data_IF_625581267104
#
_entry.id   IF_625581267104
#
_cell.length_a   1.000
_cell.length_b   1.000
_cell.length_c   1.000
_cell.angle_alpha   90.00
_cell.angle_beta   90.00
_cell.angle_gamma   90.00
#
_symmetry.space_group_name_H-M   'P 1'
#
loop_
_entity.id
_entity.type
_entity.pdbx_description
1 polymer ?
#
# COMPACT_ATOMS: atom_id res chain seq x y z
N UNK A 1 10.86 -4.99 -12.15
CA UNK A 1 9.69 -4.06 -11.72
C UNK A 1 9.23 -4.34 -10.06
N UNK A 2 9.78 -3.45 -9.07
CA UNK A 2 9.27 -3.57 -7.82
C UNK A 2 7.46 -4.31 -7.31
N UNK A 3 7.01 -3.20 -8.64
CA UNK A 3 5.81 -2.95 -8.07
C UNK A 3 5.22 -4.31 -8.19
N UNK A 4 5.33 -5.14 -9.25
CA UNK A 4 4.76 -6.45 -9.53
C UNK A 4 5.24 -7.81 -8.57
N UNK A 5 6.14 -7.28 -7.77
CA UNK A 5 6.94 -8.18 -7.19
C UNK A 5 5.65 -8.19 -5.69
N UNK A 6 5.88 -7.16 -5.50
CA UNK A 6 4.64 -6.61 -4.30
C UNK A 6 3.32 -7.25 -4.55
N UNK A 7 3.00 -7.05 -5.11
CA UNK A 7 1.55 -7.74 -5.57
C UNK A 7 1.39 -9.14 -5.75
N UNK A 8 2.30 -9.55 -6.00
CA UNK A 8 2.89 -11.20 -6.64
C UNK A 8 2.33 -12.04 -5.37
N UNK A 9 2.72 -11.80 -4.33
CA UNK A 9 2.78 -12.81 -2.92
C UNK A 9 0.88 -12.80 -2.29
N UNK A 10 0.62 -11.67 -2.75
CA UNK A 10 -1.08 -11.44 -2.26
C UNK A 10 -1.81 -12.07 -3.52
N UNK A 11 -1.96 -12.06 -4.81
CA UNK A 11 -2.11 -13.17 -5.58
C UNK A 11 -2.05 -14.64 -5.61
N UNK A 12 -1.01 -14.98 -4.81
CA UNK A 12 -0.57 -16.25 -4.41
C UNK A 12 -1.05 -16.44 -3.52
N UNK A 13 -1.74 -15.68 -2.42
CA UNK A 13 -2.64 -15.62 -1.31
C UNK A 13 -4.08 -15.37 -1.00
N UNK A 14 -4.49 -14.69 -2.57
CA UNK A 14 -5.42 -14.56 -2.99
C UNK A 14 -6.16 -16.54 -3.40
N UNK A 15 -5.32 -16.37 -4.04
CA UNK A 15 -5.25 -17.90 -4.66
C UNK A 15 -5.06 -19.22 -3.62
N UNK A 16 -4.30 -19.14 -2.77
CA UNK A 16 -4.01 -20.43 -1.99
C UNK A 16 -4.85 -20.46 -0.88
N UNK A 17 -5.09 -19.09 0.01
CA UNK A 17 -5.41 -19.24 1.47
C UNK A 17 -6.64 -18.90 1.32
N UNK A 18 -7.90 -18.44 0.97
CA UNK A 18 -9.03 -17.42 1.30
C UNK A 18 -8.88 -16.44 2.33
N UNK A 19 -7.90 -16.22 2.32
CA UNK A 19 -7.37 -15.17 3.75
C UNK A 19 -8.01 -13.83 3.36
N UNK A 20 -8.61 -13.57 1.87
CA UNK A 20 -9.24 -12.32 1.38
C UNK A 20 -10.82 -13.32 0.80
N UNK A 21 -11.65 -12.60 1.64
CA UNK A 21 -12.37 -12.86 1.26
C UNK A 21 -13.55 -12.49 -0.08
N UNK A 22 -12.98 -11.30 -0.58
CA UNK A 22 -13.42 -10.45 -1.99
C UNK A 22 -11.81 -9.85 -2.25
N UNK A 23 -12.08 -9.54 -3.47
CA UNK A 23 -11.18 -9.07 -4.28
C UNK A 23 -10.82 -7.33 -4.21
N UNK A 24 -12.10 -6.66 -3.48
CA UNK A 24 -12.51 -5.43 -2.89
C UNK A 24 -11.54 -5.32 -1.72
N UNK A 25 -11.40 -6.46 -0.38
CA UNK A 25 -10.52 -6.14 0.43
C UNK A 25 -9.07 -6.44 0.16
N UNK A 26 -8.78 -7.09 -1.15
CA UNK A 26 -7.20 -7.02 -1.34
C UNK A 26 -6.89 -6.14 -2.05
N UNK A 27 -7.85 -5.48 -3.00
CA UNK A 27 -7.10 -3.97 -3.09
C UNK A 27 -7.36 -2.97 -2.27
N UNK A 28 -8.01 -2.51 -1.30
CA UNK A 28 -7.80 -1.83 -0.22
C UNK A 28 -6.77 -2.22 0.42
N UNK A 29 -6.07 -3.23 0.69
CA UNK A 29 -5.25 -3.43 1.52
C UNK A 29 -3.68 -3.30 0.85
N UNK A 30 -3.62 -3.30 -0.54
CA UNK A 30 -2.34 -3.10 -1.66
C UNK A 30 -2.35 -1.66 -1.46
N UNK A 31 -3.92 -0.68 -1.86
CA UNK A 31 -3.82 0.43 -1.50
C UNK A 31 -2.79 0.85 -0.70
N UNK A 32 -3.32 0.67 0.61
CA UNK A 32 -2.77 1.06 1.48
C UNK A 32 -1.35 0.67 1.84
N UNK A 33 -1.12 -0.54 1.52
CA UNK A 33 0.31 -1.51 1.35
C UNK A 33 1.64 0.21 0.38
N UNK A 34 0.69 0.38 -0.75
CA UNK A 34 1.59 1.03 -1.70
C UNK A 34 1.82 2.24 -0.91
N UNK A 35 1.26 2.94 -0.69
CA UNK A 35 0.99 4.31 0.01
C UNK A 35 1.96 4.14 0.81
N UNK A 36 2.00 3.29 2.13
CA UNK A 36 3.34 2.88 2.90
C UNK A 36 4.45 2.78 2.71
N UNK A 37 4.83 2.29 1.34
CA UNK A 37 5.97 1.66 0.67
C UNK A 37 6.52 3.12 0.30
N UNK A 38 5.36 4.03 -0.23
CA UNK A 38 6.05 5.14 -1.23
C UNK A 38 6.38 5.87 0.29
N UNK A 39 5.93 6.21 1.21
CA UNK A 39 6.40 7.13 1.72
C UNK A 39 7.54 6.73 2.94
N UNK A 40 7.96 5.34 2.82
CA UNK A 40 9.23 5.05 3.39
C UNK A 40 10.18 5.17 2.21
N UNK A 41 9.93 4.68 1.08
CA UNK A 41 10.92 5.16 -0.24
C UNK A 41 11.00 6.69 -0.43
N UNK A 42 10.21 7.78 0.11
CA UNK A 42 10.90 8.95 0.53
C UNK A 42 11.31 9.09 1.19
N UNK A 43 11.76 8.28 2.66
CA UNK A 43 12.18 8.66 3.73
C UNK A 43 11.65 8.69 4.78
N UNK A 44 9.76 9.13 4.46
CA UNK A 44 9.01 9.29 5.69
C UNK A 44 8.89 7.49 6.55
N UNK A 45 8.46 8.30 7.67
CA UNK A 45 7.95 7.25 8.59
C UNK A 45 6.76 6.67 8.64
N UNK A 46 6.26 5.61 8.05
CA UNK A 46 5.15 5.09 8.19
C UNK A 46 3.71 5.35 9.42
N UNK A 47 4.35 5.71 10.37
CA UNK A 47 3.55 5.92 11.45
C UNK A 47 2.90 7.82 10.93
N UNK A 48 4.09 8.36 10.92
CA UNK A 48 4.02 9.66 10.36
C UNK A 48 2.76 10.08 9.19
N UNK A 49 3.11 9.02 8.25
CA UNK A 49 2.15 9.09 6.88
C UNK A 49 1.02 8.64 7.33
N UNK A 50 0.45 7.56 8.62
CA UNK A 50 -0.43 7.01 9.35
C UNK A 50 -1.18 8.27 10.03
N UNK A 51 -0.53 9.20 10.53
CA UNK A 51 -1.43 10.25 11.26
C UNK A 51 -1.72 11.20 10.19
N UNK A 52 -0.90 11.35 9.26
CA UNK A 52 -1.00 12.34 8.42
C UNK A 52 -2.62 11.95 7.26
N UNK A 53 -2.84 10.91 6.93
CA UNK A 53 -3.82 10.16 6.16
C UNK A 53 -4.89 10.22 7.21
N UNK A 54 -4.99 10.00 8.52
CA UNK A 54 -6.11 10.28 9.08
C UNK A 54 -6.63 11.47 9.88
N UNK A 55 -5.58 12.34 9.80
CA UNK A 55 -5.66 13.86 9.75
C UNK A 55 -6.13 14.70 8.58
N UNK A 56 -6.63 13.92 7.40
CA UNK A 56 -7.34 14.64 6.27
C UNK A 56 -6.01 14.86 5.54
N UNK A 57 -5.04 14.68 5.90
CA UNK A 57 -4.11 15.85 4.92
C UNK A 57 -2.64 14.67 4.33
N UNK A 58 -3.15 13.57 3.68
CA UNK A 58 -2.59 12.76 3.24
C UNK A 58 -1.41 13.06 2.48
N UNK A 59 0.01 12.59 2.82
CA UNK A 59 1.01 13.00 2.30
C UNK A 59 1.27 12.52 0.99
N UNK A 60 1.41 13.30 -0.57
CA UNK A 60 1.47 12.60 -1.67
C UNK A 60 2.71 13.04 -1.90
N UNK A 61 3.38 12.17 -2.50
CA UNK A 61 4.91 12.16 -3.61
C UNK A 61 5.07 13.29 -4.28
N UNK A 62 6.14 13.91 -4.37
CA UNK A 62 6.15 14.84 -5.74
C UNK A 62 6.16 14.25 -6.95
N UNK A 63 5.30 14.94 -7.65
CA UNK A 63 5.29 14.59 -9.05
C UNK A 63 6.30 15.10 -9.54
N UNK A 64 7.26 13.55 -10.07
CA UNK A 64 8.45 13.93 -10.67
C UNK A 64 7.86 14.63 -12.25
N UNK A 65 7.90 15.85 -12.48
CA UNK A 65 7.32 16.21 -13.75
C UNK A 65 8.11 15.71 -14.96
#
# INVERSE_FOLDING_TARGET
>A
NGSESAIRGFKLAAKVQGCWPTLTTLQRHCRIRSYLISARNHGRRPIDAIRDALSATPWMPPQTA
#
